data_IF_478325751857
#
_entry.id   IF_478325751857
#
_cell.length_a   1.000
_cell.length_b   1.000
_cell.length_c   1.000
_cell.angle_alpha   90.00
_cell.angle_beta   90.00
_cell.angle_gamma   90.00
#
_symmetry.space_group_name_H-M   'P 1'
#
loop_
_entity.id
_entity.type
_entity.pdbx_description
1 polymer ?
#
# COMPACT_ATOMS: atom_id res chain seq x y z
N UNK A 1 15.78 -13.94 -5.65
CA UNK A 1 15.85 -15.39 -5.85
C UNK A 1 14.41 -15.45 -5.33
N UNK A 2 13.61 -16.00 -5.99
CA UNK A 2 12.35 -16.34 -6.32
C UNK A 2 11.92 -17.74 -4.78
N UNK A 3 12.93 -17.69 -4.45
CA UNK A 3 12.75 -18.66 -2.86
C UNK A 3 12.51 -17.45 -2.35
N UNK A 4 12.98 -16.60 -1.95
CA UNK A 4 12.96 -15.38 -1.18
C UNK A 4 11.48 -14.44 -0.96
N UNK A 5 10.87 -14.21 -2.06
CA UNK A 5 9.51 -13.56 -2.14
C UNK A 5 8.36 -14.71 -2.24
N UNK A 6 8.50 -15.85 -2.02
CA UNK A 6 7.99 -16.81 -1.93
C UNK A 6 7.53 -17.02 -0.67
N UNK A 7 8.88 -17.12 0.71
CA UNK A 7 8.89 -16.79 1.91
C UNK A 7 8.08 -15.65 2.35
N UNK A 8 8.42 -14.29 1.71
CA UNK A 8 7.79 -12.61 2.08
C UNK A 8 6.80 -12.99 2.30
N UNK A 9 6.00 -13.57 0.89
CA UNK A 9 4.66 -13.60 0.82
C UNK A 9 3.95 -14.27 1.90
N UNK A 10 4.18 -15.70 2.18
CA UNK A 10 3.79 -16.52 3.32
C UNK A 10 4.00 -16.03 4.47
N UNK A 11 4.94 -15.26 5.25
CA UNK A 11 5.31 -14.17 6.15
C UNK A 11 4.08 -13.26 6.04
N UNK A 12 4.13 -12.62 5.19
CA UNK A 12 3.11 -11.60 4.85
C UNK A 12 1.61 -11.93 5.50
N UNK A 13 1.25 -12.95 4.52
CA UNK A 13 -0.13 -13.55 4.38
C UNK A 13 0.12 -14.23 6.03
N UNK A 14 0.80 -14.57 6.68
CA UNK A 14 0.44 -14.88 8.67
C UNK A 14 0.68 -13.72 9.25
N UNK A 15 1.62 -12.69 9.01
CA UNK A 15 1.26 -11.36 10.01
C UNK A 15 0.14 -10.94 9.67
N UNK A 16 -0.39 -10.51 8.51
CA UNK A 16 -2.01 -10.08 7.89
C UNK A 16 -3.03 -10.78 8.94
N UNK A 17 -2.85 -11.92 9.12
CA UNK A 17 -3.65 -12.43 10.47
C UNK A 17 -3.21 -12.08 11.78
N UNK A 18 -2.42 -12.32 12.17
CA UNK A 18 -2.17 -11.83 13.25
C UNK A 18 -2.12 -10.65 13.53
N UNK A 19 -1.92 -9.28 12.58
CA UNK A 19 -1.92 -8.26 12.69
C UNK A 19 -3.59 -7.99 12.84
N UNK A 20 -4.87 -8.39 12.38
CA UNK A 20 -6.46 -8.34 12.10
C UNK A 20 -6.54 -8.34 13.68
N UNK A 21 -6.09 -9.70 14.45
CA UNK A 21 -6.26 -9.39 15.51
C UNK A 21 -6.30 -9.18 16.73
N UNK A 22 -4.78 -8.61 16.49
CA UNK A 22 -4.22 -7.09 17.48
C UNK A 22 -4.76 -5.89 17.14
N UNK A 23 -4.85 -5.57 16.12
CA UNK A 23 -5.44 -4.45 15.92
C UNK A 23 -6.97 -4.26 15.45
N UNK A 24 -7.73 -5.69 16.25
CA UNK A 24 -8.92 -5.33 16.54
C UNK A 24 -9.46 -4.50 17.23
N UNK A 25 -8.56 -4.06 18.69
CA UNK A 25 -9.42 -2.92 19.45
C UNK A 25 -9.59 -1.72 18.53
N UNK A 26 -8.15 -1.10 18.15
CA UNK A 26 -8.21 -0.17 17.29
C UNK A 26 -9.15 -0.27 16.25
N UNK A 27 -9.81 -1.22 15.30
CA UNK A 27 -10.89 -0.97 14.34
C UNK A 27 -12.21 -0.80 15.45
N UNK A 28 -12.69 -1.45 16.41
CA UNK A 28 -13.77 -0.78 16.93
C UNK A 28 -13.81 0.17 17.42
N UNK A 29 -12.79 0.91 18.42
CA UNK A 29 -12.87 1.95 19.64
C UNK A 29 -12.58 3.40 18.40
N UNK A 30 -12.79 3.49 17.03
CA UNK A 30 -12.38 4.42 15.97
C UNK A 30 -13.18 4.67 15.22
N UNK A 31 -13.43 5.64 14.74
CA UNK A 31 -14.49 5.83 13.47
C UNK A 31 -13.51 5.95 12.11
N UNK A 32 -14.43 5.27 11.04
CA UNK A 32 -13.41 5.25 10.04
C UNK A 32 -12.59 5.90 9.40
N UNK A 33 -13.14 7.67 8.64
CA UNK A 33 -12.42 8.95 8.76
C UNK A 33 -11.35 8.10 9.93
N UNK A 34 -11.05 8.41 11.16
CA UNK A 34 -9.59 8.26 11.80
C UNK A 34 -8.95 6.85 11.75
N UNK A 35 -9.15 5.74 11.47
CA UNK A 35 -8.90 4.67 10.64
C UNK A 35 -8.17 4.98 9.61
N UNK A 36 -8.76 5.64 8.25
CA UNK A 36 -8.14 6.11 7.35
C UNK A 36 -7.18 6.76 7.16
N UNK A 37 -7.07 8.00 8.10
CA UNK A 37 -6.00 8.65 8.13
C UNK A 37 -5.07 8.16 9.14
N UNK A 38 -5.25 7.94 9.97
CA UNK A 38 -3.90 6.88 10.76
C UNK A 38 -3.33 6.20 10.02
N UNK A 39 -4.03 5.33 9.34
CA UNK A 39 -3.46 4.16 8.39
C UNK A 39 -2.62 4.89 6.92
N UNK A 40 -2.95 6.26 6.83
CA UNK A 40 -2.27 6.74 5.43
C UNK A 40 -1.23 7.00 6.32
N UNK A 41 -1.11 8.07 7.20
CA UNK A 41 0.07 8.50 7.93
C UNK A 41 1.32 7.14 8.14
N UNK A 42 0.69 6.17 8.39
CA UNK A 42 1.37 4.75 9.15
C UNK A 42 1.93 4.25 7.37
N UNK A 43 0.97 4.15 6.63
CA UNK A 43 1.38 4.07 5.27
C UNK A 43 2.90 4.56 4.77
N UNK A 44 2.54 5.94 4.74
CA UNK A 44 3.10 6.83 4.31
C UNK A 44 5.03 6.41 4.77
N UNK A 45 4.79 6.56 6.48
CA UNK A 45 5.90 6.31 7.32
C UNK A 45 6.79 4.99 7.17
N UNK A 46 5.99 3.82 6.79
CA UNK A 46 6.09 2.95 6.24
C UNK A 46 6.84 2.72 4.98
N UNK A 47 6.37 3.27 3.59
CA UNK A 47 6.84 3.40 2.71
C UNK A 47 8.50 4.45 2.83
N UNK A 48 8.41 5.09 3.91
CA UNK A 48 10.21 5.91 3.67
C UNK A 48 11.11 4.99 3.23
N UNK A 49 11.54 3.68 4.08
CA UNK A 49 12.60 3.07 4.11
C UNK A 49 12.84 2.56 2.72
N UNK A 50 11.89 2.01 1.33
CA UNK A 50 11.96 1.89 0.20
C UNK A 50 12.11 3.26 -0.54
N UNK A 51 11.97 4.33 -0.06
CA UNK A 51 12.56 5.56 -0.51
C UNK A 51 14.02 5.89 -0.47
N UNK A 52 14.24 5.50 1.23
CA UNK A 52 16.11 5.67 1.72
C UNK A 52 16.51 4.08 0.34
N UNK A 53 16.22 2.91 0.85
CA UNK A 53 16.70 2.34 -0.08
C UNK A 53 16.99 2.67 -1.21
N UNK A 54 16.73 3.51 -2.52
CA UNK A 54 17.06 3.85 -3.71
C UNK A 54 18.17 4.94 -3.18
N UNK A 55 18.10 5.50 -1.75
CA UNK A 55 19.47 6.61 -1.77
C UNK A 55 20.62 6.11 -1.26
N UNK A 56 20.32 4.59 -1.14
CA UNK A 56 21.46 3.75 -0.50
C UNK A 56 21.16 3.94 1.19
N UNK A 57 20.31 4.07 1.70
CA UNK A 57 20.00 3.69 3.32
C UNK A 57 20.55 1.98 3.64
N UNK A 58 20.46 1.45 3.03
CA UNK A 58 20.52 0.01 3.27
C UNK A 58 22.00 -0.06 3.50
N UNK A 59 22.70 0.36 2.40
CA UNK A 59 24.46 0.56 2.89
C UNK A 59 25.06 1.19 3.89
N UNK A 60 24.53 1.97 4.23
CA UNK A 60 24.52 2.77 5.34
C UNK A 60 23.99 1.89 6.40
N UNK A 61 22.93 1.39 6.42
CA UNK A 61 22.66 0.34 8.00
C UNK A 61 23.45 -0.62 8.24
N UNK A 62 23.83 -1.24 6.88
CA UNK A 62 24.33 -2.36 6.68
C UNK A 62 26.13 -1.94 7.23
N UNK A 63 26.60 -1.29 7.02
CA UNK A 63 27.64 -0.49 7.44
C UNK A 63 27.95 -0.80 8.98
N UNK A 64 26.54 0.41 9.39
CA UNK A 64 26.71 0.40 10.84
C UNK A 64 26.59 -1.07 11.95
N UNK A 65 25.59 -1.96 11.32
CA UNK A 65 25.44 -2.82 11.63
C UNK A 65 25.83 -4.51 11.28
N UNK A 66 27.17 -4.13 10.80
CA UNK A 66 28.18 -5.55 10.54
C UNK A 66 27.08 -6.08 9.44
N UNK A 67 26.67 -5.83 8.38
CA UNK A 67 25.94 -6.57 7.24
C UNK A 67 24.35 -7.41 7.98
N UNK A 68 24.14 -7.25 9.47
CA UNK A 68 22.72 -7.56 9.71
C UNK A 68 21.70 -6.62 9.40
N UNK A 69 21.74 -5.21 9.19
CA UNK A 69 20.41 -4.76 8.47
C UNK A 69 20.95 -3.88 6.90
N UNK A 70 20.89 -5.28 6.13
CA UNK A 70 20.87 -5.18 4.76
C UNK A 70 19.23 -5.03 4.40
N UNK A 71 19.73 -4.75 2.88
CA UNK A 71 18.25 -4.76 2.41
C UNK A 71 17.13 -5.34 2.51
N UNK A 72 17.42 -6.83 2.35
CA UNK A 72 16.88 -8.10 3.00
C UNK A 72 16.02 -7.87 4.23
N UNK A 73 16.84 -7.42 4.69
CA UNK A 73 16.41 -7.20 6.37
C UNK A 73 15.41 -6.27 6.27
N UNK A 74 15.29 -4.90 5.22
CA UNK A 74 14.39 -3.84 5.88
C UNK A 74 13.11 -4.12 4.81
N UNK A 75 13.40 -4.74 3.49
CA UNK A 75 12.27 -5.34 3.19
C UNK A 75 11.32 -6.58 4.01
N UNK A 76 11.72 -7.26 4.44
CA UNK A 76 11.57 -8.40 5.33
C UNK A 76 10.81 -7.54 6.60
N UNK A 77 11.26 -6.42 7.21
CA UNK A 77 10.48 -5.47 8.36
C UNK A 77 9.54 -4.63 7.87
N UNK A 78 9.77 -4.28 6.51
CA UNK A 78 8.59 -3.39 6.42
C UNK A 78 7.49 -4.29 5.60
N UNK A 79 7.45 -5.44 4.91
CA UNK A 79 6.39 -6.25 4.65
C UNK A 79 5.65 -6.61 5.72
N UNK A 80 6.41 -6.73 7.08
CA UNK A 80 5.87 -7.16 8.22
C UNK A 80 5.21 -6.58 9.06
N UNK A 81 5.16 -5.24 8.90
CA UNK A 81 4.75 -3.71 9.36
C UNK A 81 3.66 -3.22 8.18
N UNK A 82 3.86 -3.80 7.31
CA UNK A 82 2.95 -3.29 6.11
C UNK A 82 1.22 -3.95 5.53
N UNK A 83 1.92 -5.37 5.49
CA UNK A 83 0.93 -6.10 5.31
C UNK A 83 -0.39 -6.32 6.45
N UNK A 84 -0.54 -6.06 7.38
CA UNK A 84 -1.29 -5.67 8.03
C UNK A 84 -2.57 -4.46 8.28
N UNK A 85 -1.75 -3.61 7.38
CA UNK A 85 -2.59 -2.17 7.47
C UNK A 85 -3.57 -2.12 5.95
N UNK A 86 -2.96 -3.06 5.55
CA UNK A 86 -4.19 -3.26 3.85
C UNK A 86 -5.39 -3.66 4.31
N UNK A 87 -5.19 -5.09 5.25
CA UNK A 87 -6.91 -5.18 6.05
C UNK A 87 -7.32 -4.48 7.04
N UNK A 88 -6.72 -3.87 7.70
CA UNK A 88 -7.00 -2.67 8.39
C UNK A 88 -7.88 -1.67 8.34
N UNK A 89 -7.37 -1.07 7.11
CA UNK A 89 -8.28 -0.53 6.06
C UNK A 89 -9.85 -0.67 5.93
N UNK A 90 -9.74 -1.86 5.23
CA UNK A 90 -10.65 -2.77 4.52
C UNK A 90 -11.71 -3.20 5.23
N UNK A 91 -11.62 -3.65 5.93
CA UNK A 91 -12.74 -4.53 7.61
C UNK A 91 -13.12 -3.33 8.28
N UNK A 92 -13.06 -2.57 8.38
CA UNK A 92 -14.33 -1.38 9.11
C UNK A 92 -15.04 -0.61 8.00
N UNK A 93 -14.65 -0.71 6.85
CA UNK A 93 -15.74 -0.52 5.43
C UNK A 93 -17.01 -1.24 5.61
N UNK A 94 -16.38 -3.10 5.29
CA UNK A 94 -17.17 -4.02 4.94
C UNK A 94 -17.97 -4.02 6.44
N UNK A 95 -17.86 -3.66 7.66
CA UNK A 95 -18.28 -3.85 8.81
C UNK A 95 -19.50 -3.04 8.59
N UNK A 96 -18.89 -1.49 8.72
CA UNK A 96 -19.99 -0.86 8.06
C UNK A 96 -21.15 -0.94 7.12
N UNK A 97 -20.50 -0.85 6.24
CA UNK A 97 -21.78 -1.45 4.99
C UNK A 97 -22.88 -2.72 5.68
N UNK A 98 -22.12 -3.80 6.40
CA UNK A 98 -22.75 -4.55 6.95
C UNK A 98 -23.75 -4.24 7.97
N UNK A 99 -23.14 -3.28 8.52
CA UNK A 99 -24.27 -2.63 9.91
C UNK A 99 -25.19 -1.89 8.92
N UNK A 100 -25.45 -0.98 8.26
CA UNK A 100 -25.76 -0.07 7.58
C UNK A 100 -26.79 -0.27 6.67
N UNK A 101 -26.64 -1.10 5.40
CA UNK A 101 -27.50 -1.76 4.68
C UNK A 101 -29.07 -2.42 5.35
N UNK A 102 -29.63 -1.94 4.72
CA UNK A 102 -31.06 -2.72 4.70
C UNK A 102 -30.74 -4.60 4.80
N UNK A 103 -31.12 -5.71 5.20
CA UNK A 103 -31.11 -6.41 5.41
C UNK A 103 -31.57 -6.78 3.99
N UNK A 104 -32.87 -6.88 3.36
CA UNK A 104 -32.77 -7.45 1.92
C UNK A 104 -31.94 -6.60 0.69
N UNK A 105 -31.03 -5.77 1.08
CA UNK A 105 -29.75 -5.21 0.26
C UNK A 105 -28.64 -5.75 0.57
N UNK A 106 -28.38 -6.09 1.95
CA UNK A 106 -26.68 -6.12 2.01
C UNK A 106 -25.96 -6.90 0.45
N UNK A 107 -26.31 -8.19 -0.23
CA UNK A 107 -25.70 -8.40 -0.70
C UNK A 107 -25.14 -7.54 -1.95
N UNK A 108 -26.26 -6.48 -2.30
CA UNK A 108 -26.26 -5.60 -3.94
C UNK A 108 -25.18 -4.48 -3.03
N UNK A 109 -25.19 -3.74 -1.83
CA UNK A 109 -24.04 -2.93 -1.21
C UNK A 109 -22.89 -3.76 -1.35
N UNK A 110 -23.00 -4.67 -0.79
CA UNK A 110 -21.41 -5.09 -1.09
C UNK A 110 -20.86 -5.76 -2.47
N UNK A 111 -21.51 -5.68 -3.26
CA UNK A 111 -21.41 -6.27 -5.36
C UNK A 111 -21.11 -4.91 -5.19
N UNK A 112 -21.81 -3.46 -5.13
CA UNK A 112 -21.42 -1.95 -5.36
C UNK A 112 -20.08 -1.71 -4.53
N UNK A 113 -19.62 -2.28 -3.29
CA UNK A 113 -18.60 -1.99 -2.73
C UNK A 113 -17.04 -2.39 -3.83
N UNK A 114 -17.51 -4.08 -3.92
CA UNK A 114 -16.83 -4.63 -4.63
C UNK A 114 -15.98 -3.95 -6.12
N UNK A 115 -17.34 -3.22 -6.37
CA UNK A 115 -17.12 -2.95 -7.85
C UNK A 115 -16.18 -1.38 -7.94
N UNK A 116 -16.17 -0.67 -6.76
CA UNK A 116 -15.98 0.68 -6.74
C UNK A 116 -14.42 0.12 -6.11
N UNK A 117 -14.28 -0.78 -5.63
CA UNK A 117 -12.90 -1.31 -5.10
C UNK A 117 -11.89 -1.88 -6.62
N UNK A 118 -12.23 -2.50 -7.34
CA UNK A 118 -11.92 -2.75 -8.24
C UNK A 118 -12.11 -1.98 -9.41
N UNK A 119 -12.73 -0.59 -9.28
CA UNK A 119 -12.46 0.28 -10.45
C UNK A 119 -11.34 1.18 -9.83
N UNK A 120 -11.36 1.05 -8.56
CA UNK A 120 -9.98 1.89 -7.89
C UNK A 120 -9.18 1.28 -8.16
N UNK A 121 -8.67 0.05 -7.96
CA UNK A 121 -7.39 -0.79 -8.40
C UNK A 121 -7.25 -0.41 -9.91
N UNK A 122 -8.13 -0.24 -10.84
CA UNK A 122 -7.65 -0.29 -11.97
C UNK A 122 -7.38 1.46 -12.04
N UNK A 123 -7.87 2.30 -11.95
CA UNK A 123 -7.89 3.50 -11.48
C UNK A 123 -6.14 3.65 -11.60
N UNK A 124 -5.81 3.05 -10.22
CA UNK A 124 -4.77 2.58 -9.90
C UNK A 124 -3.41 2.50 -10.45
N UNK A 125 -3.42 1.45 -10.98
CA UNK A 125 -2.76 0.81 -12.32
C UNK A 125 -2.68 1.72 -13.37
N UNK A 126 -3.46 2.30 -13.90
CA UNK A 126 -3.63 3.66 -14.79
C UNK A 126 -2.53 4.41 -14.24
N UNK A 127 -2.87 5.48 -12.90
CA UNK A 127 -1.98 5.67 -12.18
C UNK A 127 -0.63 5.85 -12.32
N UNK A 128 -0.58 4.44 -12.15
CA UNK A 128 1.08 3.74 -12.31
C UNK A 128 1.96 3.76 -13.47
N UNK A 129 1.16 3.51 -14.54
CA UNK A 129 1.50 3.85 -15.91
C UNK A 129 2.09 4.76 -16.21
N UNK A 130 1.17 6.04 -16.15
CA UNK A 130 1.22 6.90 -16.71
C UNK A 130 2.79 7.74 -15.43
N UNK A 131 2.70 7.56 -14.11
CA UNK A 131 3.59 8.21 -13.26
C UNK A 131 4.63 7.24 -14.23
N UNK A 132 5.22 5.81 -14.25
CA UNK A 132 6.16 5.60 -14.97
C UNK A 132 6.41 6.25 -16.25
N UNK A 133 5.55 6.55 -17.28
CA UNK A 133 5.81 7.39 -17.96
C UNK A 133 6.59 8.59 -18.13
N UNK A 134 6.09 9.71 -17.04
CA UNK A 134 6.25 10.98 -17.12
C UNK A 134 7.80 10.72 -16.41
N UNK A 135 8.05 9.90 -15.34
CA UNK A 135 9.33 9.60 -14.75
C UNK A 135 10.40 9.09 -15.50
N UNK A 136 9.82 8.06 -16.41
CA UNK A 136 10.68 7.58 -17.49
C UNK A 136 11.38 6.52 -16.48
N UNK A 137 10.66 5.92 -16.07
CA UNK A 137 10.71 4.43 -15.39
C UNK A 137 10.85 3.07 -15.70
N UNK A 138 11.38 2.68 -16.10
CA UNK A 138 11.43 1.22 -17.02
C UNK A 138 12.55 0.30 -16.60
N UNK A 139 11.80 -0.85 -16.85
CA UNK A 139 12.44 -1.81 -16.77
C UNK A 139 13.33 -2.78 -17.81
N UNK A 140 14.37 -3.00 -17.50
CA UNK A 140 15.54 -4.21 -18.67
C UNK A 140 14.23 -5.38 -19.39
N UNK A 141 14.33 -5.21 -20.28
CA UNK A 141 12.84 -6.22 -21.33
C UNK A 141 13.69 -6.74 -22.20
N UNK A 142 14.08 -7.89 -22.42
CA UNK A 142 14.64 -8.90 -23.18
C UNK A 142 13.47 -9.62 -23.85
N UNK A 143 14.33 -10.11 -25.08
CA UNK A 143 13.39 -11.03 -26.43
C UNK A 143 13.30 -12.06 -25.27
N UNK A 144 12.66 -12.90 -25.10
CA UNK A 144 12.21 -14.24 -24.73
C UNK A 144 13.19 -15.68 -25.43
N UNK A 145 13.20 -15.03 -26.99
CA UNK A 145 13.58 -16.34 -27.90
C UNK A 145 15.58 -16.14 -27.63
N UNK A 146 15.28 -14.82 -28.24
CA UNK A 146 16.67 -14.63 -28.22
C UNK A 146 17.87 -14.39 -27.21
N UNK A 147 17.39 -14.03 -26.00
CA UNK A 147 17.97 -13.05 -24.87
C UNK A 147 18.09 -12.13 -24.84
N UNK A 148 18.20 -11.42 -26.11
CA UNK A 148 18.81 -9.70 -26.45
C UNK A 148 18.33 -9.23 -25.37
N UNK A 149 18.90 -8.07 -25.52
CA UNK A 149 18.06 -6.76 -24.37
C UNK A 149 17.74 -6.14 -25.41
N UNK A 150 16.57 -5.72 -25.56
CA UNK A 150 15.27 -4.75 -26.58
C UNK A 150 15.20 -3.33 -25.49
N UNK A 151 15.48 -3.76 -24.60
CA UNK A 151 15.50 -1.86 -23.60
C UNK A 151 16.35 -2.22 -22.76
N UNK A 152 17.14 -1.28 -22.12
CA UNK A 152 18.05 -0.86 -20.83
C UNK A 152 17.19 -0.29 -19.63
N UNK A 153 17.40 -1.27 -18.85
CA UNK A 153 16.21 -0.17 -17.61
C UNK A 153 16.91 0.86 -17.17
N UNK A 154 16.18 1.78 -17.14
CA UNK A 154 16.35 3.07 -16.89
C UNK A 154 15.43 3.62 -15.33
N UNK A 155 16.36 3.29 -14.18
CA UNK A 155 15.74 4.13 -12.57
C UNK A 155 16.29 5.19 -12.29
N UNK A 156 16.49 6.39 -12.98
CA UNK A 156 17.12 7.47 -13.22
C UNK A 156 16.24 8.32 -12.12
N UNK A 157 14.58 8.27 -12.82
CA UNK A 157 13.74 8.70 -11.82
C UNK A 157 12.90 8.52 -10.43
N UNK A 158 13.79 7.31 -10.02
CA UNK A 158 12.85 6.38 -9.33
C UNK A 158 12.54 6.83 -7.77
N UNK A 159 13.71 7.72 -7.90
CA UNK A 159 13.82 7.84 -6.66
C UNK A 159 12.36 9.47 -6.37
N UNK A 160 12.38 9.95 -7.21
CA UNK A 160 11.66 11.13 -7.22
C UNK A 160 9.70 10.43 -7.56
N UNK A 161 10.02 9.47 -8.14
CA UNK A 161 8.20 9.16 -8.31
C UNK A 161 8.26 8.26 -6.82
N UNK A 162 9.23 7.41 -6.04
CA UNK A 162 8.61 7.00 -5.08
C UNK A 162 8.70 8.27 -4.04
N UNK A 163 9.07 9.35 -3.88
CA UNK A 163 8.37 10.42 -3.03
C UNK A 163 6.97 11.12 -3.54
N UNK A 164 6.97 11.19 -4.63
CA UNK A 164 5.32 11.37 -5.43
C UNK A 164 4.51 10.30 -5.32
N UNK A 165 4.48 9.44 -4.86
CA UNK A 165 3.72 8.30 -4.42
C UNK A 165 3.36 8.32 -2.92
N UNK A 166 4.58 8.05 -2.21
CA UNK A 166 4.49 8.35 -0.67
C UNK A 166 3.61 9.53 -0.23
N UNK A 167 3.59 11.03 -1.06
CA UNK A 167 2.99 12.07 -1.35
C UNK A 167 1.50 11.80 -1.25
N UNK A 168 0.82 11.43 -2.39
CA UNK A 168 -0.41 10.54 -2.67
C UNK A 168 -0.74 9.66 -1.90
N UNK A 169 -0.07 8.89 -1.28
CA UNK A 169 -0.85 7.90 -0.37
C UNK A 169 -0.82 8.38 0.91
N UNK A 170 -0.54 9.88 1.08
CA UNK A 170 -0.91 10.48 2.72
C UNK A 170 -1.57 11.13 2.49
N UNK A 171 -1.75 12.09 1.04
CA UNK A 171 -2.51 13.61 0.76
C UNK A 171 -3.75 13.18 0.28
N UNK A 172 -4.01 12.39 -0.93
CA UNK A 172 -5.20 11.55 -0.97
C UNK A 172 -6.32 10.94 -0.42
N UNK A 173 -6.23 9.98 0.40
CA UNK A 173 -7.02 9.51 1.60
C UNK A 173 -7.06 10.47 2.51
N UNK A 174 -6.54 11.67 2.84
CA UNK A 174 -6.80 12.31 4.24
C UNK A 174 -7.90 13.28 3.79
N UNK A 175 -6.97 13.86 2.65
CA UNK A 175 -7.93 15.25 1.30
C UNK A 175 -9.25 14.77 1.51
N UNK A 176 -9.33 13.56 1.03
CA UNK A 176 -10.66 13.08 0.56
C UNK A 176 -11.69 12.97 2.43
N UNK A 177 -10.91 12.25 3.40
CA UNK A 177 -11.94 12.27 4.69
C UNK A 177 -12.38 14.01 4.76
N UNK A 178 -11.14 14.69 4.80
CA UNK A 178 -11.25 16.20 5.00
C UNK A 178 -12.93 16.85 4.28
N UNK A 179 -12.98 16.36 2.87
CA UNK A 179 -13.94 17.24 1.92
C UNK A 179 -14.68 16.12 2.54
N UNK A 180 -15.43 14.83 2.86
CA UNK A 180 -15.93 14.17 3.38
C UNK A 180 -16.78 15.02 4.71
N UNK A 181 -16.03 14.74 5.60
CA UNK A 181 -16.38 15.38 6.98
C UNK A 181 -16.70 16.80 6.89
N UNK A 182 -16.36 17.67 5.86
CA UNK A 182 -17.06 18.88 5.84
C UNK A 182 -17.94 19.13 4.84
N UNK A 183 -18.64 18.30 3.73
CA UNK A 183 -19.44 18.18 3.33
C UNK A 183 -20.74 17.53 3.61
N UNK A 184 -22.16 17.66 2.80
CA UNK A 184 -23.10 17.54 3.59
C UNK A 184 -23.46 15.45 3.36
N UNK A 185 -21.89 15.15 2.74
CA UNK A 185 -21.58 13.63 2.93
C UNK A 185 -21.53 12.76 3.98
N UNK A 186 -21.15 13.84 5.31
CA UNK A 186 -20.45 13.56 6.33
C UNK A 186 -21.83 12.58 7.39
N UNK A 187 -21.26 11.01 7.50
CA UNK A 187 -22.54 9.82 8.22
C UNK A 187 -21.90 10.11 9.42
N UNK A 188 -23.26 9.91 10.16
CA UNK A 188 -23.35 10.00 11.62
C UNK A 188 -22.57 8.50 12.05
N UNK A 189 -21.51 8.49 12.41
CA UNK A 189 -20.74 7.37 13.16
C UNK A 189 -21.15 7.01 14.18
#
# INVERSE_FOLDING_TARGET
>A
DEQFFSVLSLLASCLTLLGIIILRPFMVSNSIAKIIVILSIAGAILFLPSVGMYYGFHEWTSSLTNDVVDARFIAIFNTALESPLGQVSMIPLLAWIAKNAPAHLKATFFAVFASFTNLALSASALLTKYLNQIYEVTREVKDKVTNEILSIANYSDLGVLLIVVTMLTLLVPTISVIIIQKTRLKTNE
#
